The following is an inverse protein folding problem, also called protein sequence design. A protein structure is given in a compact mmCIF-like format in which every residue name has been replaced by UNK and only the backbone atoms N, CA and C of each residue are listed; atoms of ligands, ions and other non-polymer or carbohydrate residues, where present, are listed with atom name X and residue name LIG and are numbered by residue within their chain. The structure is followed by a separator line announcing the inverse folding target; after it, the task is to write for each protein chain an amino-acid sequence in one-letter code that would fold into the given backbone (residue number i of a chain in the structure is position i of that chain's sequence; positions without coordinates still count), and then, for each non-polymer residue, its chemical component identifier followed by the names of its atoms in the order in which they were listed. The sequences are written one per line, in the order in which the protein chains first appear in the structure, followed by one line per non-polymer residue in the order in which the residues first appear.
data_IF_057872479433
#
_entry.id   IF_057872479433
#
_cell.length_a   1.000
_cell.length_b   1.000
_cell.length_c   1.000
_cell.angle_alpha   90.00
_cell.angle_beta   90.00
_cell.angle_gamma   90.00
#
_symmetry.space_group_name_H-M   'P 1'
#
loop_
_entity.id
_entity.type
_entity.pdbx_description
1 polymer ?
#
# COMPACT_ATOMS: atom_id res chain seq x y z
N UNK A 1 36.79 -38.49 -9.03
CA UNK A 1 35.66 -38.35 -9.79
C UNK A 1 34.62 -37.06 -9.53
N UNK A 2 34.69 -36.20 -10.17
CA UNK A 2 33.82 -34.92 -9.86
C UNK A 2 32.92 -34.94 -10.07
N UNK A 3 31.79 -34.66 -9.41
CA UNK A 3 30.52 -34.53 -9.44
C UNK A 3 29.82 -33.84 -10.45
N UNK A 4 29.51 -33.92 -11.67
CA UNK A 4 29.31 -32.82 -12.97
C UNK A 4 27.78 -31.68 -12.22
N UNK A 5 28.26 -30.81 -11.88
CA UNK A 5 27.20 -29.67 -11.49
C UNK A 5 26.15 -29.57 -12.77
N UNK A 6 25.05 -29.98 -12.03
CA UNK A 6 23.51 -29.51 -13.43
C UNK A 6 23.32 -28.62 -13.22
N UNK A 7 23.51 -27.71 -14.33
CA UNK A 7 22.75 -26.64 -14.25
C UNK A 7 21.13 -26.29 -14.74
N UNK A 8 20.50 -25.08 -14.14
CA UNK A 8 19.29 -25.08 -14.54
C UNK A 8 18.92 -25.02 -16.03
N UNK A 9 17.75 -25.59 -16.26
CA UNK A 9 17.32 -25.58 -17.14
C UNK A 9 16.49 -24.00 -17.58
N UNK A 10 16.50 -23.67 -18.85
CA UNK A 10 15.52 -22.24 -19.31
C UNK A 10 13.91 -22.82 -19.13
N UNK A 11 13.80 -23.81 -19.33
CA UNK A 11 12.25 -24.14 -19.26
C UNK A 11 11.69 -23.89 -17.04
N UNK A 12 13.06 -24.63 -16.60
CA UNK A 12 12.24 -24.07 -15.30
C UNK A 12 12.57 -22.89 -15.12
N UNK A 13 13.30 -21.93 -15.31
CA UNK A 13 13.74 -20.25 -15.70
C UNK A 13 12.23 -19.62 -15.90
N UNK A 14 11.63 -19.95 -17.22
CA UNK A 14 10.47 -19.30 -17.48
C UNK A 14 8.84 -20.04 -16.72
N UNK A 15 9.19 -20.80 -16.07
CA UNK A 15 8.22 -21.08 -15.32
C UNK A 15 7.93 -20.23 -14.28
N UNK A 16 9.41 -19.96 -13.88
CA UNK A 16 9.52 -19.42 -12.47
C UNK A 16 9.41 -17.89 -12.52
N UNK A 17 9.33 -17.20 -13.99
CA UNK A 17 9.36 -16.10 -14.63
C UNK A 17 7.92 -15.74 -14.32
N UNK A 18 7.30 -16.92 -15.22
CA UNK A 18 5.76 -16.84 -15.29
C UNK A 18 4.77 -16.73 -13.99
N UNK A 19 5.30 -17.82 -13.29
CA UNK A 19 4.51 -17.41 -11.25
C UNK A 19 4.56 -16.17 -10.86
N UNK A 20 6.33 -15.47 -11.33
CA UNK A 20 6.42 -14.46 -10.49
C UNK A 20 5.54 -13.34 -11.07
N UNK A 21 5.32 -12.78 -12.57
CA UNK A 21 4.67 -11.98 -13.05
C UNK A 21 3.17 -11.96 -13.03
N UNK A 22 2.74 -13.35 -12.60
CA UNK A 22 0.87 -13.48 -11.69
C UNK A 22 1.04 -12.67 -10.61
N UNK A 23 1.90 -12.95 -9.83
CA UNK A 23 1.98 -12.92 -8.31
C UNK A 23 2.06 -11.39 -7.99
N UNK A 24 2.88 -10.88 -9.18
CA UNK A 24 3.70 -8.91 -9.15
C UNK A 24 2.34 -8.52 -9.53
N UNK A 25 1.28 -8.54 -10.60
CA UNK A 25 0.07 -8.18 -10.56
C UNK A 25 -0.70 -7.93 -9.70
N UNK A 26 -0.61 -9.17 -8.62
CA UNK A 26 -1.74 -9.15 -7.62
C UNK A 26 -1.24 -8.14 -6.30
N UNK A 27 -0.29 -8.72 -6.65
CA UNK A 27 0.54 -7.79 -4.92
C UNK A 27 0.41 -6.68 -5.33
N UNK A 28 0.89 -5.78 -6.21
CA UNK A 28 0.96 -4.24 -6.40
C UNK A 28 -0.83 -3.93 -6.62
N UNK A 29 -1.76 -4.38 -6.95
CA UNK A 29 -2.89 -4.00 -6.60
C UNK A 29 -3.42 -3.87 -5.50
N UNK A 30 -2.96 -4.78 -4.40
CA UNK A 30 -3.17 -4.59 -3.42
C UNK A 30 -2.50 -4.07 -2.46
N UNK A 31 -1.00 -3.49 -2.60
CA UNK A 31 -0.19 -2.41 -1.94
C UNK A 31 -1.03 -1.42 -2.40
N UNK A 32 -1.21 -0.80 -3.38
CA UNK A 32 -2.09 0.15 -3.75
C UNK A 32 -3.05 0.60 -3.00
N UNK A 33 -3.99 -0.04 -2.79
CA UNK A 33 -5.44 -0.60 -2.05
C UNK A 33 -5.10 0.07 -0.58
N UNK A 34 -3.70 -1.05 0.07
CA UNK A 34 -3.13 -0.33 1.72
C UNK A 34 -2.77 0.92 1.75
N UNK A 35 -1.99 1.84 0.70
CA UNK A 35 -1.27 2.59 0.65
C UNK A 35 -2.87 3.88 0.86
N UNK A 36 -3.49 3.58 0.16
CA UNK A 36 -5.01 4.70 -0.40
C UNK A 36 -5.74 4.62 1.06
N UNK A 37 -5.85 3.26 1.61
CA UNK A 37 -6.54 3.31 3.16
C UNK A 37 -5.56 4.01 4.09
N UNK A 38 -4.27 3.25 4.40
CA UNK A 38 -3.43 4.36 5.29
C UNK A 38 -3.45 5.78 4.94
N UNK A 39 -3.30 6.74 3.90
CA UNK A 39 -3.73 7.99 3.37
C UNK A 39 -5.25 8.30 4.20
N UNK A 40 -5.90 7.19 4.32
CA UNK A 40 -7.86 7.89 4.37
C UNK A 40 -7.09 8.01 5.77
N UNK A 41 -7.21 6.87 6.36
CA UNK A 41 -6.58 6.84 8.06
C UNK A 41 -5.89 8.06 8.64
N UNK A 42 -4.90 8.24 7.80
CA UNK A 42 -4.15 9.67 8.20
C UNK A 42 -5.11 10.76 8.06
N UNK A 43 -5.56 11.06 7.06
CA UNK A 43 -6.19 12.12 6.79
C UNK A 43 -7.85 12.57 8.18
N UNK A 44 -8.38 11.20 8.14
CA UNK A 44 -9.15 11.24 8.75
C UNK A 44 -9.10 11.87 10.58
N UNK A 45 -7.44 11.31 10.76
CA UNK A 45 -7.01 11.93 11.89
C UNK A 45 -6.62 13.10 11.62
N UNK A 46 -6.31 13.77 10.68
CA UNK A 46 -6.27 15.11 10.67
C UNK A 46 -7.24 16.21 10.40
N UNK A 47 -8.37 15.63 10.43
CA UNK A 47 -9.93 16.07 9.91
C UNK A 47 -10.17 15.98 11.66
N UNK A 48 -10.25 15.15 12.63
CA UNK A 48 -10.82 15.24 13.74
C UNK A 48 -10.41 15.98 14.13
N UNK A 49 -8.54 16.26 14.78
CA UNK A 49 -8.03 17.40 14.85
C UNK A 49 -8.46 18.70 14.41
N UNK A 50 -8.96 19.34 13.10
CA UNK A 50 -9.76 20.53 12.42
C UNK A 50 -10.95 20.65 13.31
N UNK A 51 -11.67 19.42 13.37
CA UNK A 51 -13.16 19.63 13.69
C UNK A 51 -13.13 19.99 14.74
N UNK A 52 -11.97 20.22 15.94
CA UNK A 52 -12.10 20.54 17.13
C UNK A 52 -12.06 22.20 17.73
N UNK A 53 -10.68 22.29 16.90
CA UNK A 53 -10.25 23.69 16.69
C UNK A 53 -11.75 24.84 15.60
N UNK A 54 -12.33 24.11 14.78
CA UNK A 54 -13.71 24.77 13.71
C UNK A 54 -14.75 24.61 15.42
N UNK A 55 -15.25 23.95 16.06
CA UNK A 55 -15.88 23.67 16.93
C UNK A 55 -15.62 24.91 18.18
N UNK A 56 -14.70 24.94 19.02
CA UNK A 56 -13.62 25.81 19.39
C UNK A 56 -13.75 27.22 19.12
N UNK A 57 -13.71 27.66 17.44
CA UNK A 57 -14.01 29.38 16.88
C UNK A 57 -15.12 29.46 17.18
N UNK A 58 -16.55 28.59 16.33
CA UNK A 58 -17.84 28.66 16.49
C UNK A 58 -18.02 28.59 17.89
N UNK A 59 -17.67 28.54 18.94
CA UNK A 59 -17.97 28.29 20.70
C UNK A 59 -17.85 29.89 21.08
N UNK A 60 -16.78 30.46 20.45
CA UNK A 60 -16.11 31.54 20.98
C UNK A 60 -16.88 32.43 20.02
N UNK A 61 -17.12 32.83 18.94
CA UNK A 61 -17.04 33.87 17.91
C UNK A 61 -18.84 33.74 17.70
N UNK A 62 -19.45 32.55 17.67
CA UNK A 62 -20.74 32.44 17.57
C UNK A 62 -21.01 32.30 16.29
N UNK A 63 -20.26 32.18 14.99
CA UNK A 63 -20.16 31.75 13.70
C UNK A 63 -19.06 30.82 13.29
N UNK A 64 -19.12 30.34 12.35
CA UNK A 64 -17.61 29.48 11.75
C UNK A 64 -16.95 30.00 11.26
N UNK A 65 -15.53 29.84 11.15
CA UNK A 65 -14.80 30.04 10.40
C UNK A 65 -14.28 30.19 9.07
#
# INVERSE_FOLDING_TARGET
MGKRQKGFTLIELMIVIAVIGVLATLAIAAYQEYQIRSQISESMSLMAGLKNTVAEYHNDNGFFP
#
